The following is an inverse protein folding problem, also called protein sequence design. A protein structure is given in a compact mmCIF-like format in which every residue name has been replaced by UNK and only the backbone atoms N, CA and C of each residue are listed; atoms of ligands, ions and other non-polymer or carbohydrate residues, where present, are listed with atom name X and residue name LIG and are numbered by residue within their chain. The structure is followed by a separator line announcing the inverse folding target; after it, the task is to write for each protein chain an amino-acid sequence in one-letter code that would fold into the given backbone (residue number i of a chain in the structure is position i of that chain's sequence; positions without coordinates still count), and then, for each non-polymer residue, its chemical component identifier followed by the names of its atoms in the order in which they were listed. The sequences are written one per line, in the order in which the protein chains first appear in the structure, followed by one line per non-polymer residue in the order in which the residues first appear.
data_IF_141815168497
#
_entry.id   IF_141815168497
#
_cell.length_a   1.000
_cell.length_b   1.000
_cell.length_c   1.000
_cell.angle_alpha   90.00
_cell.angle_beta   90.00
_cell.angle_gamma   90.00
#
_symmetry.space_group_name_H-M   'P 1'
#
loop_
_entity.id
_entity.type
_entity.pdbx_description
1 polymer ?
#
# COMPACT_ATOMS: atom_id res chain seq x y z
N UNK A 1 4.68 19.86 -28.79
CA UNK A 1 3.57 21.01 -28.50
C UNK A 1 4.86 21.10 -27.22
N UNK A 2 4.74 22.71 -26.74
CA UNK A 2 5.57 23.00 -25.58
C UNK A 2 5.18 22.32 -24.38
N UNK A 3 5.47 21.64 -23.74
CA UNK A 3 5.16 20.75 -22.38
C UNK A 3 5.12 22.02 -21.78
N UNK A 4 3.04 21.91 -21.09
CA UNK A 4 2.58 22.88 -20.58
C UNK A 4 2.84 22.55 -19.17
N UNK A 5 4.32 22.73 -18.58
CA UNK A 5 4.32 23.00 -17.13
C UNK A 5 3.21 23.42 -16.05
N UNK A 6 2.72 22.59 -15.33
CA UNK A 6 1.39 23.17 -13.84
C UNK A 6 0.59 23.34 -14.72
N UNK A 7 -0.19 22.94 -15.91
CA UNK A 7 -1.69 23.38 -16.67
C UNK A 7 -2.88 23.16 -16.00
N UNK A 8 -2.25 21.89 -15.18
CA UNK A 8 -3.15 21.24 -14.33
C UNK A 8 -4.06 22.13 -12.98
N UNK A 9 -2.88 22.72 -12.67
CA UNK A 9 -2.84 23.32 -10.96
C UNK A 9 -3.19 24.87 -11.87
N UNK A 10 -2.94 25.22 -12.41
CA UNK A 10 -4.28 26.60 -13.13
C UNK A 10 -4.77 26.09 -13.48
N UNK A 11 -5.42 25.23 -14.23
CA UNK A 11 -7.33 24.65 -14.11
C UNK A 11 -7.77 24.75 -13.02
N UNK A 12 -6.91 23.76 -11.65
CA UNK A 12 -7.81 23.85 -10.24
C UNK A 12 -8.21 25.11 -10.08
N UNK A 13 -6.78 26.12 -10.26
CA UNK A 13 -7.22 27.76 -9.28
C UNK A 13 -8.38 28.19 -10.00
N UNK A 14 -8.37 28.19 -11.71
CA UNK A 14 -9.36 28.94 -11.97
C UNK A 14 -10.72 28.25 -12.61
N UNK A 15 -10.60 26.94 -12.39
CA UNK A 15 -12.27 25.97 -12.05
C UNK A 15 -12.59 26.66 -10.71
N UNK A 16 -11.99 26.93 -9.17
CA UNK A 16 -12.49 27.51 -8.35
C UNK A 16 -13.04 29.19 -8.46
N UNK A 17 -12.37 29.87 -9.04
CA UNK A 17 -11.93 31.27 -9.42
C UNK A 17 -13.89 31.41 -9.99
N UNK A 18 -14.08 30.44 -11.01
CA UNK A 18 -14.66 30.77 -12.32
C UNK A 18 -15.86 30.29 -11.86
N UNK A 19 -16.43 29.25 -10.52
CA UNK A 19 -17.47 28.85 -10.18
C UNK A 19 -17.96 29.91 -8.72
N UNK A 20 -17.14 31.22 -8.33
CA UNK A 20 -17.14 32.06 -7.56
C UNK A 20 -18.18 32.96 -8.02
N UNK A 21 -19.43 33.09 -7.23
CA UNK A 21 -20.66 34.03 -8.13
C UNK A 21 -20.46 35.43 -6.95
N UNK A 22 -19.45 35.32 -6.04
CA UNK A 22 -19.26 36.94 -5.40
C UNK A 22 -18.65 37.50 -5.93
N UNK A 23 -17.92 37.33 -6.56
CA UNK A 23 -16.81 38.15 -7.06
C UNK A 23 -16.74 37.85 -9.06
N UNK A 24 -16.11 39.22 -9.35
CA UNK A 24 -15.92 39.62 -10.73
C UNK A 24 -14.77 39.14 -10.95
N UNK A 25 -14.29 38.46 -11.99
CA UNK A 25 -13.24 38.07 -12.52
C UNK A 25 -12.55 38.74 -13.76
N UNK A 26 -12.03 39.74 -14.38
CA UNK A 26 -11.58 40.02 -15.31
C UNK A 26 -10.12 38.47 -15.65
N UNK A 27 -9.71 38.49 -16.65
CA UNK A 27 -8.51 37.77 -17.20
C UNK A 27 -7.46 38.45 -16.30
N UNK A 28 -7.32 39.67 -16.07
CA UNK A 28 -6.17 40.33 -15.28
C UNK A 28 -6.28 39.81 -13.50
N UNK A 29 -7.32 40.00 -13.13
CA UNK A 29 -7.45 39.25 -11.63
C UNK A 29 -7.35 37.73 -11.79
N UNK A 30 -7.72 36.83 -12.40
CA UNK A 30 -7.28 35.33 -13.05
C UNK A 30 -5.75 35.44 -12.80
N UNK A 31 -5.39 36.39 -13.63
CA UNK A 31 -3.81 36.12 -13.27
C UNK A 31 -3.32 36.68 -12.21
N UNK A 32 -3.59 37.32 -12.03
CA UNK A 32 -2.94 37.71 -10.13
C UNK A 32 -3.06 36.96 -9.60
N UNK A 33 -4.44 36.19 -9.27
CA UNK A 33 -4.99 35.30 -8.05
C UNK A 33 -4.35 33.92 -8.41
N UNK A 34 -4.32 33.48 -9.96
CA UNK A 34 -3.36 32.15 -10.24
C UNK A 34 -2.04 32.22 -10.35
N UNK A 35 -1.03 33.52 -10.33
CA UNK A 35 0.24 33.61 -9.75
C UNK A 35 0.17 33.74 -8.13
N UNK A 36 -0.43 34.27 -7.55
CA UNK A 36 -0.48 34.32 -5.99
C UNK A 36 0.11 32.49 -5.64
N UNK A 37 -1.39 32.07 -6.15
CA UNK A 37 -1.29 30.93 -5.77
C UNK A 37 0.22 29.54 -6.34
N UNK A 38 0.36 30.19 -7.79
CA UNK A 38 1.33 29.50 -8.29
C UNK A 38 3.19 29.33 -7.27
N UNK A 39 2.85 31.00 -6.94
CA UNK A 39 3.92 31.33 -6.03
C UNK A 39 3.95 30.75 -4.14
N UNK A 40 2.96 29.86 -3.98
CA UNK A 40 2.66 29.52 -2.89
C UNK A 40 3.43 28.27 -3.07
N UNK A 41 3.07 27.66 -4.31
CA UNK A 41 3.99 26.42 -4.53
C UNK A 41 4.77 26.38 -5.33
N UNK A 42 5.69 27.23 -5.01
CA UNK A 42 7.26 27.47 -5.67
C UNK A 42 6.80 27.30 -6.89
N UNK A 43 6.17 27.86 -8.12
CA UNK A 43 5.98 27.32 -9.57
C UNK A 43 6.16 28.56 -10.38
N UNK A 44 6.69 28.66 -11.21
CA UNK A 44 6.71 30.33 -11.95
C UNK A 44 5.22 31.12 -12.49
N UNK A 45 5.31 32.53 -12.40
CA UNK A 45 4.89 32.75 -12.97
C UNK A 45 3.94 32.90 -14.18
N UNK A 46 2.63 32.84 -14.44
CA UNK A 46 2.23 33.45 -16.12
C UNK A 46 1.88 34.13 -16.11
N UNK A 47 1.68 34.36 -17.44
CA UNK A 47 1.35 35.87 -18.77
C UNK A 47 0.05 35.32 -19.22
N UNK A 48 -0.76 37.31 -18.53
CA UNK A 48 -1.90 37.34 -19.57
C UNK A 48 -2.39 36.23 -20.49
N UNK A 49 -1.80 35.86 -21.83
CA UNK A 49 -1.79 35.19 -22.46
C UNK A 49 -2.14 33.77 -22.50
N UNK A 50 -0.80 33.15 -21.34
CA UNK A 50 -0.98 32.14 -20.89
C UNK A 50 -2.82 31.89 -20.27
N UNK A 51 -3.31 32.81 -19.56
CA UNK A 51 -4.55 32.72 -18.84
C UNK A 51 -5.89 32.52 -19.81
N UNK A 52 -5.46 33.37 -21.17
CA UNK A 52 -6.35 33.71 -22.10
C UNK A 52 -6.45 31.81 -23.03
N UNK A 53 -5.57 31.70 -22.83
CA UNK A 53 -5.10 30.01 -23.42
C UNK A 53 -5.94 29.29 -23.04
N UNK A 54 -5.72 29.13 -21.87
CA UNK A 54 -6.50 28.19 -20.45
C UNK A 54 -7.67 28.26 -20.69
N UNK A 55 -8.42 29.52 -20.52
CA UNK A 55 -9.57 29.65 -20.45
C UNK A 55 -10.12 29.31 -21.78
N UNK A 56 -9.61 29.28 -23.06
CA UNK A 56 -9.86 28.85 -24.27
C UNK A 56 -9.74 27.47 -24.23
N UNK A 57 -8.61 26.51 -24.23
CA UNK A 57 -8.39 25.60 -23.85
C UNK A 57 -9.72 24.96 -22.85
N UNK A 58 -10.49 25.35 -22.01
CA UNK A 58 -11.37 24.53 -20.80
C UNK A 58 -12.87 25.02 -21.68
N UNK A 59 -13.09 25.89 -22.56
CA UNK A 59 -14.41 26.45 -23.16
C UNK A 59 -14.30 25.71 -24.47
N UNK A 60 -13.28 25.52 -25.23
CA UNK A 60 -13.54 24.65 -26.30
C UNK A 60 -12.58 23.54 -27.19
N UNK A 61 -11.34 23.16 -26.42
CA UNK A 61 -10.27 22.24 -27.08
C UNK A 61 -10.48 21.38 -25.98
N UNK A 62 -10.39 21.64 -24.58
CA UNK A 62 -10.73 20.19 -23.48
C UNK A 62 -11.40 19.70 -23.43
N UNK A 63 -11.47 18.43 -23.15
CA UNK A 63 -12.28 17.09 -22.56
C UNK A 63 -13.83 18.06 -21.69
N UNK A 64 -13.25 19.00 -20.84
CA UNK A 64 -14.38 19.78 -20.56
C UNK A 64 -15.60 20.58 -20.94
N UNK A 65 -15.17 20.85 -22.01
CA UNK A 65 -15.76 22.02 -22.46
C UNK A 65 -16.90 22.89 -21.58
N UNK A 66 -16.19 23.60 -20.68
CA UNK A 66 -16.83 24.18 -19.93
C UNK A 66 -17.90 25.46 -20.00
N UNK A 67 -19.17 25.73 -19.85
CA UNK A 67 -19.74 26.79 -20.00
C UNK A 67 -19.29 27.91 -19.46
N UNK A 68 -18.52 29.06 -20.39
CA UNK A 68 -18.26 29.87 -19.56
C UNK A 68 -18.90 31.35 -20.33
N UNK A 69 -19.51 32.26 -19.29
CA UNK A 69 -20.13 33.46 -19.53
C UNK A 69 -19.16 34.23 -19.62
N UNK A 70 -19.06 35.02 -21.04
CA UNK A 70 -18.35 36.52 -20.79
C UNK A 70 -19.46 37.06 -20.51
N UNK A 71 -19.15 38.07 -19.79
CA UNK A 71 -19.61 39.36 -19.16
C UNK A 71 -18.99 40.64 -19.15
N UNK A 72 -19.82 41.99 -18.96
CA UNK A 72 -19.22 43.37 -18.84
C UNK A 72 -19.54 43.78 -17.76
N UNK A 73 -19.23 44.23 -16.81
CA UNK A 73 -19.74 45.21 -15.71
C UNK A 73 -19.06 46.21 -15.77
N UNK A 74 -20.22 47.59 -15.20
CA UNK A 74 -19.37 49.45 -14.91
C UNK A 74 -18.73 48.85 -13.91
N UNK A 75 -17.80 49.56 -13.53
CA UNK A 75 -16.95 50.31 -12.72
C UNK A 75 -16.16 51.04 -13.05
N UNK A 76 -16.16 52.07 -11.80
CA UNK A 76 -15.31 53.49 -11.36
C UNK A 76 -13.59 53.34 -12.06
N UNK A 77 -14.22 54.44 -12.99
CA UNK A 77 -12.16 54.55 -13.70
C UNK A 77 -11.34 54.89 -12.64
N UNK A 78 -10.49 54.71 -12.68
CA UNK A 78 -9.15 54.97 -11.66
C UNK A 78 -8.57 55.63 -12.19
N UNK A 79 -8.88 56.46 -13.19
CA UNK A 79 -8.42 58.36 -13.50
C UNK A 79 -9.07 59.36 -13.45
N UNK A 80 -10.74 58.99 -13.39
CA UNK A 80 -11.65 59.31 -13.48
C UNK A 80 -12.77 59.17 -12.61
N UNK A 81 -12.76 59.72 -11.26
CA UNK A 81 -13.84 58.83 -10.71
C UNK A 81 -15.26 59.31 -11.00
N UNK A 82 -15.76 60.03 -11.84
CA UNK A 82 -17.13 60.51 -12.58
C UNK A 82 -17.39 59.66 -13.64
N UNK A 83 -16.63 58.84 -14.43
CA UNK A 83 -16.62 58.20 -15.68
C UNK A 83 -16.50 56.48 -15.09
N UNK A 84 -17.61 55.78 -15.39
CA UNK A 84 -18.05 54.37 -15.15
C UNK A 84 -16.56 53.88 -16.59
N UNK A 85 -15.92 52.54 -16.20
CA UNK A 85 -15.37 52.17 -17.70
C UNK A 85 -15.80 50.71 -17.37
N UNK A 86 -15.86 49.84 -18.73
CA UNK A 86 -16.61 48.51 -18.63
C UNK A 86 -15.43 47.33 -18.60
N UNK A 87 -15.79 46.49 -17.37
CA UNK A 87 -14.87 45.82 -16.96
C UNK A 87 -15.33 44.09 -17.43
N UNK A 88 -14.45 43.77 -18.31
CA UNK A 88 -15.01 42.10 -19.05
C UNK A 88 -14.41 41.29 -18.15
N UNK A 89 -15.67 40.06 -17.78
CA UNK A 89 -15.48 39.47 -16.82
C UNK A 89 -15.77 37.70 -17.23
N UNK A 90 -15.29 37.03 -16.84
CA UNK A 90 -15.63 35.53 -16.69
C UNK A 90 -16.48 34.62 -15.80
N UNK A 91 -17.21 33.85 -15.95
CA UNK A 91 -17.68 32.77 -14.30
C UNK A 91 -18.24 32.38 -15.58
N UNK A 92 -18.67 30.49 -14.92
CA UNK A 92 -19.38 29.45 -14.89
C UNK A 92 -20.75 29.65 -15.23
N UNK A 93 -21.15 29.80 -16.87
CA UNK A 93 -22.84 29.60 -16.32
C UNK A 93 -23.86 28.70 -15.49
N UNK A 94 -22.98 27.66 -14.74
CA UNK A 94 -23.41 27.06 -14.28
C UNK A 94 -22.52 27.12 -12.98
N UNK A 95 -23.15 27.70 -11.39
CA UNK A 95 -22.68 27.89 -10.25
C UNK A 95 -22.13 26.45 -9.64
N UNK A 96 -22.77 25.42 -9.73
CA UNK A 96 -22.44 24.50 -9.16
C UNK A 96 -21.23 23.18 -10.60
N UNK A 97 -21.23 23.95 -11.19
CA UNK A 97 -20.49 23.07 -12.43
C UNK A 97 -19.09 23.67 -11.58
N UNK A 98 -18.19 22.24 -12.08
CA UNK A 98 -16.43 21.92 -12.15
C UNK A 98 -16.17 21.03 -13.05
N UNK A 99 -14.90 21.52 -13.76
CA UNK A 99 -14.09 20.64 -14.42
C UNK A 99 -13.61 19.07 -13.81
N UNK A 100 -13.39 19.75 -12.30
CA UNK A 100 -12.90 18.38 -11.63
C UNK A 100 -14.03 17.36 -11.15
N UNK A 101 -15.39 18.02 -11.03
CA UNK A 101 -16.84 17.92 -10.53
C UNK A 101 -17.34 16.64 -11.31
N UNK A 102 -17.01 15.71 -11.83
CA UNK A 102 -17.40 14.62 -12.83
C UNK A 102 -18.62 14.17 -11.85
N UNK A 103 -19.38 14.47 -11.89
CA UNK A 103 -20.65 13.69 -11.47
C UNK A 103 -20.13 12.30 -11.15
N UNK A 104 -19.33 11.09 -10.55
CA UNK A 104 -18.95 9.66 -10.48
C UNK A 104 -20.46 8.66 -11.26
N UNK A 105 -20.55 7.78 -12.46
CA UNK A 105 -21.35 7.18 -12.36
C UNK A 105 -21.68 6.17 -11.68
N UNK A 106 -23.25 5.66 -11.93
CA UNK A 106 -23.41 4.67 -10.87
C UNK A 106 -22.58 3.27 -10.69
N UNK A 107 -22.17 2.91 -11.84
CA UNK A 107 -20.71 2.07 -12.13
C UNK A 107 -19.85 2.23 -11.00
N UNK A 108 -19.22 3.34 -10.98
CA UNK A 108 -17.78 4.31 -10.46
C UNK A 108 -18.44 4.31 -9.27
N UNK A 109 -20.01 4.89 -8.18
CA UNK A 109 -20.38 4.93 -7.18
C UNK A 109 -20.41 3.31 -6.54
N UNK A 110 -20.99 2.64 -7.13
CA UNK A 110 -20.96 1.16 -7.12
C UNK A 110 -19.29 0.63 -6.62
N UNK A 111 -18.27 0.17 -7.70
CA UNK A 111 -16.78 -0.18 -7.83
C UNK A 111 -16.26 0.35 -6.58
N UNK A 112 -16.72 2.17 -6.49
CA UNK A 112 -16.08 2.55 -5.09
C UNK A 112 -16.73 2.30 -3.82
N UNK A 113 -18.29 2.37 -3.08
CA UNK A 113 -18.74 1.08 -2.16
C UNK A 113 -17.97 -0.03 -2.21
N UNK A 114 -18.01 -0.61 -2.96
CA UNK A 114 -17.22 -2.14 -2.58
C UNK A 114 -15.67 -2.01 -2.71
N UNK A 115 -15.20 -1.00 -2.86
CA UNK A 115 -13.89 -0.67 -2.34
C UNK A 115 -13.48 -0.14 -1.14
N UNK A 116 -14.16 0.41 -0.88
CA UNK A 116 -14.64 1.00 0.92
C UNK A 116 -15.35 -0.12 1.54
N UNK A 117 -15.94 -0.85 1.37
CA UNK A 117 -16.43 -1.92 1.67
C UNK A 117 -15.34 -3.17 2.19
N UNK A 118 -14.25 -3.32 1.21
CA UNK A 118 -13.43 -4.36 0.87
C UNK A 118 -12.25 -3.77 2.33
N UNK A 119 -11.93 -2.49 2.31
CA UNK A 119 -11.04 -1.47 2.95
C UNK A 119 -11.79 -1.64 4.49
N UNK A 120 -12.79 -1.68 4.77
CA UNK A 120 -13.62 -1.44 6.30
C UNK A 120 -13.44 -3.06 6.81
N UNK A 121 -13.09 -4.47 5.96
CA UNK A 121 -12.87 -5.17 6.83
C UNK A 121 -11.26 -5.44 7.43
N UNK A 122 -10.64 -3.99 7.55
CA UNK A 122 -9.32 -4.07 7.37
C UNK A 122 -9.58 -3.77 9.20
N UNK A 123 -9.78 -4.40 10.33
CA UNK A 123 -9.80 -3.72 11.54
C UNK A 123 -8.05 -2.83 12.09
N UNK A 124 -8.54 -1.63 12.72
CA UNK A 124 -7.22 -1.15 13.24
C UNK A 124 -6.82 0.13 12.70
N UNK A 125 -6.80 0.17 10.94
CA UNK A 125 -6.31 1.37 10.54
C UNK A 125 -6.98 2.64 10.04
N UNK A 126 -6.28 3.49 10.63
CA UNK A 126 -6.40 5.31 10.72
C UNK A 126 -7.19 6.03 9.69
N UNK A 127 -8.16 6.49 10.33
CA UNK A 127 -9.57 7.27 9.81
C UNK A 127 -10.34 6.47 8.58
N UNK A 128 -10.59 4.88 9.12
CA UNK A 128 -11.66 3.64 8.42
C UNK A 128 -12.84 4.21 8.96
N UNK A 129 -13.01 5.13 10.33
CA UNK A 129 -14.45 5.66 11.00
C UNK A 129 -15.19 6.73 9.97
N UNK A 130 -14.42 6.99 8.48
CA UNK A 130 -15.00 7.92 7.79
C UNK A 130 -15.63 7.11 6.73
N UNK A 131 -15.00 6.04 6.84
CA UNK A 131 -15.69 5.27 5.54
C UNK A 131 -17.11 5.00 5.60
N UNK A 132 -17.38 4.71 6.92
CA UNK A 132 -19.04 4.60 6.66
C UNK A 132 -19.39 5.58 6.09
N UNK A 133 -19.29 6.69 6.53
CA UNK A 133 -20.02 7.79 6.03
C UNK A 133 -19.52 8.34 4.84
N UNK A 134 -17.96 8.00 4.38
CA UNK A 134 -18.30 8.10 3.11
C UNK A 134 -19.36 7.08 2.25
N UNK A 135 -19.12 5.52 2.21
CA UNK A 135 -20.09 4.56 1.74
C UNK A 135 -21.82 5.32 1.89
N UNK A 136 -22.23 5.72 3.12
CA UNK A 136 -23.44 6.40 3.01
C UNK A 136 -23.57 7.22 2.40
N UNK A 137 -22.71 8.38 2.01
CA UNK A 137 -22.78 9.91 0.75
C UNK A 137 -22.76 9.17 -0.52
N UNK A 138 -22.12 8.17 -0.30
CA UNK A 138 -22.55 7.35 -1.80
C UNK A 138 -23.95 7.11 -2.54
N UNK A 139 -25.04 6.94 -1.89
CA UNK A 139 -25.97 6.31 -1.77
C UNK A 139 -26.07 5.01 -2.39
N UNK A 140 -25.23 4.28 -2.28
CA UNK A 140 -25.79 2.71 -3.38
C UNK A 140 -25.90 1.64 -1.88
N UNK A 141 -26.91 1.55 -2.35
CA UNK A 141 -27.37 0.12 -1.66
C UNK A 141 -26.64 -1.37 -2.00
N UNK A 142 -25.64 -1.49 -1.03
CA UNK A 142 -25.09 -3.04 -1.16
C UNK A 142 -25.37 -3.79 0.42
N UNK A 143 -26.69 -4.56 -0.77
CA UNK A 143 -27.20 -5.26 0.44
C UNK A 143 -26.44 -6.89 1.14
N UNK A 144 -25.39 -6.97 0.51
CA UNK A 144 -25.10 -8.11 0.64
C UNK A 144 -23.57 -8.35 0.94
N UNK A 145 -22.36 -8.39 1.48
CA UNK A 145 -21.10 -8.77 1.53
C UNK A 145 -20.75 -9.80 0.20
N UNK A 146 -20.55 -9.76 -0.64
CA UNK A 146 -20.11 -10.51 -1.76
C UNK A 146 -18.50 -11.14 -1.38
N UNK A 147 -17.62 -10.25 -0.72
CA UNK A 147 -16.11 -11.10 -0.26
C UNK A 147 -16.15 -11.07 0.95
N UNK A 148 -15.64 -11.79 1.54
CA UNK A 148 -15.31 -11.95 2.97
C UNK A 148 -13.77 -12.40 3.16
N UNK A 149 -12.59 -11.75 4.06
CA UNK A 149 -11.61 -12.25 4.30
C UNK A 149 -11.59 -12.88 5.64
N UNK A 150 -11.36 -13.83 5.85
CA UNK A 150 -11.00 -13.63 7.38
C UNK A 150 -10.05 -13.54 8.20
N UNK A 151 -10.35 -12.77 9.28
CA UNK A 151 -10.46 -12.31 10.01
C UNK A 151 -9.57 -12.46 11.15
N UNK A 152 -8.59 -11.89 11.36
CA UNK A 152 -7.54 -12.26 12.81
C UNK A 152 -8.25 -10.95 13.79
N UNK A 153 -8.94 -11.19 14.49
CA UNK A 153 -9.06 -9.41 15.53
C UNK A 153 -7.30 -9.42 16.09
N UNK A 154 -6.55 -8.19 15.55
CA UNK A 154 -5.82 -7.54 16.45
C UNK A 154 -5.90 -7.56 17.59
N UNK A 155 -5.33 -7.95 18.94
CA UNK A 155 -5.42 -8.04 20.53
C UNK A 155 -5.20 -6.39 20.30
N UNK A 156 -4.57 -5.80 19.59
CA UNK A 156 -4.23 -4.07 19.86
C UNK A 156 -4.64 -3.50 18.33
N UNK A 157 -5.74 -3.08 17.92
CA UNK A 157 -6.09 -2.67 16.57
C UNK A 157 -5.66 -1.40 16.65
N UNK A 158 -5.77 -0.54 18.03
CA UNK A 158 -5.25 0.87 17.71
C UNK A 158 -3.78 1.20 17.39
N UNK A 159 -3.11 -0.32 17.68
CA UNK A 159 -1.25 0.20 17.39
C UNK A 159 -0.76 0.28 15.94
N UNK A 160 -1.85 -0.52 14.90
CA UNK A 160 -1.95 -0.74 13.80
C UNK A 160 -2.21 0.54 12.85
N UNK A 161 -2.84 1.84 13.44
CA UNK A 161 -3.27 3.18 13.41
C UNK A 161 -2.26 4.16 13.41
N UNK A 162 -1.25 3.87 14.94
CA UNK A 162 -0.45 4.52 15.41
C UNK A 162 0.57 4.07 14.60
N UNK A 163 1.24 3.20 14.50
CA UNK A 163 1.94 2.78 13.66
C UNK A 163 2.24 3.59 12.06
N UNK A 164 0.83 3.46 11.47
CA UNK A 164 0.70 3.50 10.02
C UNK A 164 0.67 5.48 10.38
N UNK A 165 0.13 5.64 10.89
CA UNK A 165 0.15 7.09 11.37
C UNK A 165 1.80 7.56 11.22
N UNK A 166 2.55 6.99 12.02
CA UNK A 166 3.81 7.33 12.51
C UNK A 166 5.00 7.10 10.79
N UNK A 167 4.37 5.49 10.52
CA UNK A 167 5.26 5.92 8.78
C UNK A 167 5.21 6.80 8.29
N UNK A 168 3.59 7.48 7.82
CA UNK A 168 3.19 7.96 7.16
C UNK A 168 3.89 9.63 7.35
N UNK A 169 3.99 10.09 8.51
CA UNK A 169 4.36 11.15 9.04
C UNK A 169 6.09 11.37 9.14
N UNK A 170 6.72 10.02 8.69
CA UNK A 170 7.85 10.22 8.85
C UNK A 170 8.37 10.12 10.27
N UNK A 171 8.06 9.71 11.81
CA UNK A 171 8.38 9.79 12.29
C UNK A 171 9.03 8.63 13.52
N UNK A 172 9.96 8.73 13.99
CA UNK A 172 11.05 7.81 14.76
C UNK A 172 9.87 7.92 16.27
N UNK A 173 9.98 6.21 16.45
CA UNK A 173 9.24 5.68 17.62
C UNK A 173 10.10 4.82 19.19
N UNK A 174 9.55 5.20 19.73
CA UNK A 174 10.00 4.14 21.33
C UNK A 174 8.61 3.22 21.29
N UNK A 175 9.12 2.53 21.03
CA UNK A 175 8.24 1.12 21.47
C UNK A 175 8.88 -0.05 22.21
N UNK A 176 7.93 -0.32 22.97
CA UNK A 176 7.90 -1.66 24.26
C UNK A 176 7.29 -2.60 23.71
N UNK A 177 8.78 -3.46 23.58
CA UNK A 177 8.40 -5.02 22.88
C UNK A 177 8.68 -6.06 24.08
N UNK A 178 7.55 -6.88 24.29
CA UNK A 178 7.90 -8.48 25.22
C UNK A 178 7.89 -9.71 24.27
N UNK A 179 8.66 -10.41 24.48
CA UNK A 179 9.00 -11.81 24.12
C UNK A 179 8.03 -12.85 24.08
N UNK A 180 7.10 -13.74 24.14
CA UNK A 180 6.26 -14.73 24.70
C UNK A 180 7.28 -15.78 25.31
N UNK A 181 8.53 -16.27 24.77
CA UNK A 181 9.67 -16.94 25.18
C UNK A 181 9.95 -16.26 26.51
N UNK A 182 10.04 -15.13 26.16
CA UNK A 182 11.45 -14.81 27.88
C UNK A 182 10.11 -13.05 27.94
N UNK A 183 8.50 -13.05 28.98
CA UNK A 183 7.95 -12.30 29.18
C UNK A 183 8.40 -11.18 30.46
N UNK A 184 9.41 -11.55 30.82
CA UNK A 184 10.13 -10.53 31.63
C UNK A 184 11.01 -9.69 31.10
N UNK A 185 11.51 -10.19 29.79
CA UNK A 185 12.43 -9.21 28.81
C UNK A 185 11.37 -8.32 28.33
N UNK A 186 10.90 -7.39 29.07
CA UNK A 186 10.89 -5.96 28.69
C UNK A 186 11.65 -5.20 28.14
N UNK A 187 11.48 -5.12 26.58
CA UNK A 187 12.51 -4.31 25.52
C UNK A 187 11.76 -2.77 25.16
N UNK A 188 12.46 -1.66 25.55
CA UNK A 188 12.32 -0.85 25.36
C UNK A 188 13.51 -0.18 24.35
N UNK A 189 12.80 0.28 22.92
CA UNK A 189 13.97 0.21 22.01
C UNK A 189 13.04 1.25 20.66
N UNK A 190 14.35 2.19 20.48
CA UNK A 190 13.93 3.67 19.32
C UNK A 190 14.27 3.03 18.09
N UNK A 191 12.80 2.78 17.48
CA UNK A 191 12.97 2.84 16.01
C UNK A 191 12.57 3.76 15.08
N UNK A 192 13.07 3.83 13.75
CA UNK A 192 12.61 4.34 12.60
C UNK A 192 11.78 3.07 11.77
N UNK A 193 10.46 3.29 11.90
CA UNK A 193 9.48 2.24 11.00
C UNK A 193 9.15 2.68 9.57
N UNK A 194 9.17 1.78 8.82
CA UNK A 194 9.06 1.87 7.75
C UNK A 194 7.95 1.36 6.60
N UNK A 195 7.83 -0.02 7.72
CA UNK A 195 6.95 -0.52 6.45
C UNK A 195 5.51 -1.51 7.60
N UNK A 196 4.31 -1.79 7.70
CA UNK A 196 3.65 -2.97 8.32
C UNK A 196 3.20 -3.69 7.19
N UNK A 197 3.70 -5.07 7.54
CA UNK A 197 3.63 -6.30 6.19
C UNK A 197 3.11 -7.28 7.22
N UNK A 198 1.54 -7.49 6.45
CA UNK A 198 0.86 -8.92 6.92
C UNK A 198 1.49 -10.07 6.62
N UNK A 199 1.85 -11.03 7.44
CA UNK A 199 1.70 -12.71 7.13
C UNK A 199 1.42 -13.40 7.89
N UNK A 200 0.22 -14.33 6.87
CA UNK A 200 -0.23 -15.11 7.94
C UNK A 200 -1.34 -15.16 8.99
N UNK A 201 -1.71 -13.55 8.87
CA UNK A 201 -3.11 -13.74 9.46
C UNK A 201 -2.39 -12.59 10.82
N UNK A 202 -0.62 -12.31 10.91
CA UNK A 202 -0.33 -11.37 11.70
C UNK A 202 0.55 -10.06 11.22
N UNK A 203 0.50 -8.70 11.72
CA UNK A 203 1.07 -7.64 11.29
C UNK A 203 2.30 -7.59 12.11
N UNK A 204 3.29 -7.40 11.31
CA UNK A 204 4.52 -7.02 11.51
C UNK A 204 5.07 -5.49 11.30
N UNK A 205 5.27 -4.83 12.17
CA UNK A 205 6.35 -3.68 11.89
C UNK A 205 8.16 -4.30 11.58
N UNK A 206 8.11 -3.78 10.09
CA UNK A 206 9.79 -3.38 9.88
C UNK A 206 10.28 -2.01 10.19
N UNK A 207 11.20 -2.22 11.00
CA UNK A 207 12.37 -0.96 11.37
C UNK A 207 13.48 -0.88 11.50
N UNK A 208 14.27 -0.17 11.30
CA UNK A 208 15.54 -0.02 11.47
C UNK A 208 15.54 0.61 12.89
N UNK A 209 16.61 0.12 13.96
CA UNK A 209 17.15 0.04 15.11
C UNK A 209 17.83 1.59 15.21
N UNK A 210 17.58 2.69 15.51
CA UNK A 210 18.25 3.89 15.64
C UNK A 210 19.84 4.24 16.08
N UNK A 211 20.01 3.23 16.72
CA UNK A 211 21.36 3.11 16.96
C UNK A 211 22.35 2.04 15.82
N UNK A 212 21.84 1.16 15.54
CA UNK A 212 22.66 0.28 14.48
C UNK A 212 22.49 0.68 13.45
N UNK A 213 21.12 1.22 12.83
CA UNK A 213 20.54 1.30 11.32
C UNK A 213 20.13 -0.26 11.20
N UNK A 214 20.40 -1.34 11.69
CA UNK A 214 19.71 -2.78 11.87
C UNK A 214 18.01 -3.24 11.43
N UNK A 215 18.12 -3.36 9.92
CA UNK A 215 16.38 -3.87 9.96
C UNK A 215 16.04 -4.91 10.65
N UNK A 216 14.96 -4.76 11.65
CA UNK A 216 14.54 -5.64 12.44
C UNK A 216 12.87 -6.11 11.87
N UNK A 217 12.30 -6.75 12.86
CA UNK A 217 10.69 -7.33 12.43
C UNK A 217 10.09 -7.60 13.88
N UNK A 218 8.98 -6.91 13.97
CA UNK A 218 8.21 -6.72 15.72
C UNK A 218 6.82 -6.88 15.11
N UNK A 219 6.54 -8.21 15.80
CA UNK A 219 5.35 -8.58 15.58
C UNK A 219 4.29 -7.84 16.64
N UNK A 220 3.02 -6.98 15.63
CA UNK A 220 2.14 -6.42 16.73
C UNK A 220 1.58 -6.72 18.07
N UNK A 221 1.22 -8.20 17.88
CA UNK A 221 0.62 -8.88 19.20
C UNK A 221 1.75 -9.00 20.59
N UNK A 222 2.90 -8.56 20.06
CA UNK A 222 3.65 -8.41 21.31
C UNK A 222 4.21 -7.02 21.60
N UNK A 223 3.64 -5.72 20.91
CA UNK A 223 3.92 -4.38 21.19
C UNK A 223 3.24 -4.17 22.18
N UNK A 224 3.50 -3.60 23.08
CA UNK A 224 2.56 -3.36 24.54
C UNK A 224 2.26 -1.40 24.03
N UNK A 225 3.46 -1.05 23.81
CA UNK A 225 3.24 0.72 23.54
C UNK A 225 3.64 1.57 22.12
N UNK A 226 3.85 2.35 21.84
CA UNK A 226 4.43 2.98 20.79
C UNK A 226 4.18 4.56 20.96
N UNK A 227 5.14 5.40 21.46
CA UNK A 227 5.77 6.66 21.46
C UNK A 227 5.98 7.76 20.45
N UNK A 228 5.61 8.09 19.39
CA UNK A 228 6.20 8.94 18.88
C UNK A 228 7.38 10.01 19.22
N UNK A 229 8.07 10.08 18.88
CA UNK A 229 9.84 10.96 19.13
C UNK A 229 9.88 12.25 17.90
N UNK A 230 8.83 12.87 18.08
CA UNK A 230 9.17 14.10 16.88
C UNK A 230 10.83 15.22 17.04
N UNK A 231 11.24 14.86 18.09
CA UNK A 231 12.81 15.14 18.16
C UNK A 231 13.93 14.78 17.64
N UNK A 232 13.27 12.50 16.89
CA UNK A 232 14.61 12.52 16.50
C UNK A 232 14.56 12.71 14.89
N UNK A 233 15.55 12.29 14.68
CA UNK A 233 16.04 12.38 13.29
C UNK A 233 15.45 10.96 12.26
N UNK A 234 14.44 11.27 11.41
CA UNK A 234 13.95 10.27 10.92
C UNK A 234 14.80 9.97 9.71
N UNK A 235 15.26 8.75 9.22
CA UNK A 235 16.52 8.41 8.15
C UNK A 235 15.70 7.55 7.44
N UNK A 236 15.27 7.97 5.91
CA UNK A 236 14.31 6.94 5.40
C UNK A 236 15.55 5.73 4.46
N UNK A 237 14.68 4.81 4.31
CA UNK A 237 15.50 3.53 4.19
C UNK A 237 15.67 4.02 2.23
N UNK A 238 17.43 3.29 2.46
CA UNK A 238 17.73 3.26 0.77
C UNK A 238 17.33 2.11 0.15
N UNK A 239 16.60 2.24 -0.94
CA UNK A 239 16.41 0.61 -1.73
C UNK A 239 14.60 0.54 -1.32
N UNK A 240 14.13 -0.70 -2.20
CA UNK A 240 13.24 -0.86 -1.97
C UNK A 240 12.86 -2.03 -0.64
N UNK A 241 11.99 -2.00 0.03
CA UNK A 241 12.27 -2.78 1.40
C UNK A 241 11.11 -4.04 1.15
N UNK A 242 10.77 -4.28 -0.22
CA UNK A 242 9.97 -5.76 -0.52
C UNK A 242 11.36 -6.57 -0.92
N UNK A 243 12.32 -6.13 -1.77
CA UNK A 243 13.36 -6.38 -1.89
C UNK A 243 14.14 -7.62 -0.78
N UNK A 244 13.71 -7.24 0.53
CA UNK A 244 14.19 -8.56 1.23
C UNK A 244 13.51 -9.54 1.68
N UNK A 245 12.41 -9.27 1.44
CA UNK A 245 11.10 -10.94 1.22
C UNK A 245 11.81 -11.78 0.35
N UNK A 246 12.39 -11.26 -1.17
CA UNK A 246 12.65 -11.88 -2.48
C UNK A 246 13.06 -13.52 -2.09
N UNK A 247 13.79 -13.62 -1.01
CA UNK A 247 14.67 -15.13 -0.75
C UNK A 247 14.03 -15.44 0.11
N UNK A 248 12.57 -15.25 0.80
CA UNK A 248 12.93 -15.81 2.00
C UNK A 248 11.11 -16.28 2.04
N UNK A 249 10.79 -17.30 2.91
CA UNK A 249 8.63 -17.44 2.64
C UNK A 249 8.81 -16.28 4.26
N UNK A 250 8.02 -15.74 4.13
CA UNK A 250 7.62 -15.23 5.44
C UNK A 250 8.20 -13.77 5.67
N UNK A 251 8.19 -13.52 7.00
CA UNK A 251 9.04 -12.13 7.12
C UNK A 251 10.51 -12.32 7.86
N UNK A 252 10.74 -13.46 8.56
CA UNK A 252 12.24 -13.77 9.94
C UNK A 252 13.21 -14.01 8.04
N UNK A 253 14.05 -12.67 8.02
CA UNK A 253 15.23 -13.09 7.53
C UNK A 253 16.71 -12.93 8.64
N UNK A 254 17.34 -14.16 8.11
CA UNK A 254 18.80 -14.14 8.45
C UNK A 254 19.44 -13.55 7.99
N UNK A 255 19.99 -12.50 7.57
CA UNK A 255 21.17 -11.95 7.20
C UNK A 255 22.52 -12.62 6.83
N UNK A 256 23.02 -13.72 7.87
CA UNK A 256 24.04 -14.66 7.88
C UNK A 256 24.11 -16.27 7.23
N UNK A 257 22.80 -16.37 6.87
CA UNK A 257 22.42 -17.35 5.57
C UNK A 257 22.64 -17.28 4.94
N UNK A 258 23.36 -18.32 3.24
CA UNK A 258 22.53 -18.12 2.15
C UNK A 258 21.71 -18.16 1.82
N UNK A 259 21.20 -17.79 0.57
CA UNK A 259 20.00 -18.48 0.09
C UNK A 259 20.69 -20.17 -0.70
N UNK A 260 19.54 -20.61 -0.37
CA UNK A 260 19.57 -22.06 -0.90
C UNK A 260 19.05 -22.82 -2.17
N UNK A 261 18.96 -23.87 -2.84
CA UNK A 261 17.70 -24.41 -3.80
C UNK A 261 17.71 -25.42 -2.89
N UNK A 262 16.36 -25.58 -2.70
CA UNK A 262 15.72 -26.30 -2.10
C UNK A 262 14.74 -27.35 -3.02
N UNK A 263 15.29 -28.66 -3.27
CA UNK A 263 14.43 -29.65 -3.78
C UNK A 263 13.68 -30.98 -2.87
N UNK A 264 12.28 -30.53 -3.35
CA UNK A 264 11.11 -31.46 -2.38
C UNK A 264 10.29 -32.17 -3.90
N UNK A 265 9.70 -33.39 -3.12
CA UNK A 265 8.85 -34.19 -4.04
C UNK A 265 7.94 -34.00 -3.09
N UNK A 266 6.50 -33.96 -4.21
CA UNK A 266 5.07 -33.38 -3.50
C UNK A 266 4.33 -34.62 -3.85
N UNK A 267 3.44 -35.38 -3.25
CA UNK A 267 2.53 -36.64 -4.05
C UNK A 267 1.74 -36.18 -4.90
N UNK A 268 1.01 -37.08 -5.46
CA UNK A 268 -0.14 -37.29 -6.74
C UNK A 268 -1.52 -36.04 -5.86
N UNK A 269 -1.43 -36.43 -4.46
CA UNK A 269 -2.30 -35.58 -3.93
C UNK A 269 -2.71 -34.41 -3.42
N UNK A 270 -1.47 -33.95 -3.70
CA UNK A 270 -0.91 -32.33 -3.62
C UNK A 270 -0.07 -31.54 -4.62
N UNK A 271 0.78 -32.21 -5.30
CA UNK A 271 1.06 -31.34 -6.44
C UNK A 271 0.68 -30.20 -7.16
N UNK A 272 -0.72 -30.77 -7.57
CA UNK A 272 -1.72 -29.81 -8.39
C UNK A 272 -1.52 -28.38 -7.04
N UNK A 273 -2.06 -28.83 -6.28
CA UNK A 273 -2.22 -27.04 -4.84
C UNK A 273 -0.84 -26.58 -4.80
N UNK A 274 0.62 -27.21 -4.72
CA UNK A 274 1.27 -26.48 -4.79
C UNK A 274 2.14 -26.18 -6.28
N UNK A 275 1.65 -26.20 -7.15
CA UNK A 275 1.78 -25.92 -8.76
C UNK A 275 1.27 -24.58 -8.83
N UNK A 276 -0.59 -24.11 -8.16
CA UNK A 276 -1.18 -23.27 -8.37
C UNK A 276 -1.08 -22.47 -7.54
N UNK A 277 -0.65 -22.91 -6.12
CA UNK A 277 -0.09 -21.98 -5.13
C UNK A 277 1.40 -22.77 -5.08
N UNK A 278 2.56 -21.79 -5.54
CA UNK A 278 4.10 -21.93 -5.11
C UNK A 278 3.95 -21.72 -3.58
N UNK A 279 4.90 -22.06 -2.51
CA UNK A 279 5.33 -21.86 -1.75
C UNK A 279 6.24 -20.97 -1.73
N UNK A 280 6.93 -20.49 -2.83
CA UNK A 280 7.84 -19.31 -2.94
C UNK A 280 7.76 -18.66 -4.33
N UNK A 281 8.36 -17.62 -4.58
CA UNK A 281 8.00 -17.12 -6.18
C UNK A 281 9.01 -17.57 -7.07
N UNK A 282 10.02 -17.83 -6.22
CA UNK A 282 11.41 -18.87 -7.21
C UNK A 282 10.97 -19.96 -7.28
N UNK A 283 9.76 -20.35 -7.24
CA UNK A 283 9.29 -22.10 -7.21
C UNK A 283 9.34 -22.82 -9.07
N UNK A 284 10.13 -24.11 -8.51
CA UNK A 284 10.34 -24.22 -10.38
C UNK A 284 9.70 -25.64 -10.31
N UNK A 285 8.93 -26.11 -10.98
CA UNK A 285 8.32 -27.36 -11.40
C UNK A 285 9.27 -28.41 -12.29
N UNK A 286 9.86 -28.96 -12.07
CA UNK A 286 10.57 -30.14 -13.29
C UNK A 286 10.27 -31.28 -13.79
N UNK A 287 10.26 -30.93 -15.43
CA UNK A 287 9.55 -31.95 -16.40
C UNK A 287 10.63 -32.60 -17.25
N UNK A 288 9.80 -33.67 -17.80
CA UNK A 288 11.06 -33.97 -19.22
C UNK A 288 12.24 -34.57 -18.35
N UNK A 289 13.05 -34.32 -19.34
CA UNK A 289 14.39 -34.86 -18.79
C UNK A 289 15.07 -34.98 -17.23
N UNK A 290 14.74 -33.79 -16.91
CA UNK A 290 14.88 -33.66 -15.41
C UNK A 290 14.53 -33.65 -14.45
N UNK A 291 12.92 -34.39 -14.68
CA UNK A 291 12.39 -35.17 -13.51
C UNK A 291 12.14 -36.68 -13.98
N UNK A 292 12.95 -37.33 -15.31
CA UNK A 292 13.52 -38.68 -15.57
C UNK A 292 14.99 -38.84 -14.56
N UNK A 293 15.79 -37.69 -14.21
CA UNK A 293 16.69 -38.16 -13.68
C UNK A 293 16.63 -38.33 -12.26
N UNK A 294 15.64 -37.05 -11.68
CA UNK A 294 15.37 -37.20 -10.01
C UNK A 294 14.34 -38.68 -9.87
N UNK A 295 13.57 -39.08 -10.65
CA UNK A 295 12.99 -40.28 -10.76
C UNK A 295 13.87 -41.54 -10.18
N UNK A 296 14.67 -41.55 -11.04
CA UNK A 296 16.01 -42.07 -11.37
C UNK A 296 16.72 -42.06 -9.67
N UNK A 297 16.96 -41.17 -9.45
CA UNK A 297 17.67 -40.49 -8.24
C UNK A 297 17.01 -41.49 -7.05
N UNK A 298 15.66 -40.92 -6.90
CA UNK A 298 14.54 -41.23 -6.33
C UNK A 298 13.77 -42.70 -6.41
N UNK A 299 14.34 -43.14 -6.53
CA UNK A 299 13.18 -44.93 -6.86
C UNK A 299 12.26 -44.97 -6.19
N UNK A 300 11.96 -44.80 -4.75
CA UNK A 300 10.83 -45.02 -3.96
C UNK A 300 9.63 -43.82 -3.67
N UNK A 301 10.16 -42.67 -4.88
CA UNK A 301 8.40 -41.84 -4.57
C UNK A 301 7.94 -42.30 -5.96
N UNK A 302 6.89 -42.67 -5.62
CA UNK A 302 5.98 -43.45 -6.96
C UNK A 302 5.15 -42.01 -6.89
N UNK A 303 4.84 -41.91 -8.37
CA UNK A 303 4.25 -40.55 -8.75
C UNK A 303 4.52 -39.29 -8.15
N UNK A 304 3.61 -38.47 -8.03
CA UNK A 304 3.95 -37.42 -7.64
C UNK A 304 4.78 -36.30 -9.00
N UNK A 305 5.53 -35.03 -8.27
CA UNK A 305 6.32 -34.37 -8.52
C UNK A 305 7.59 -33.94 -8.08
N UNK A 306 8.16 -33.62 -8.80
CA UNK A 306 9.42 -32.31 -8.40
C UNK A 306 9.14 -31.03 -8.26
N UNK A 307 10.05 -30.54 -7.23
CA UNK A 307 9.65 -29.04 -7.61
C UNK A 307 11.18 -28.39 -6.75
N UNK A 308 11.94 -27.08 -6.60
CA UNK A 308 12.81 -26.61 -6.23
C UNK A 308 12.11 -25.19 -6.09
N UNK A 309 12.92 -24.37 -5.22
CA UNK A 309 12.72 -23.17 -4.86
C UNK A 309 14.07 -22.61 -3.90
N UNK A 310 14.40 -21.24 -4.13
CA UNK A 310 15.27 -20.80 -3.72
C UNK A 310 15.33 -19.88 -2.67
N UNK A 311 15.39 -20.40 -1.37
CA UNK A 311 15.06 -19.66 0.02
C UNK A 311 16.47 -19.35 0.88
N UNK A 312 16.38 -18.67 1.84
CA UNK A 312 17.07 -18.79 2.71
C UNK A 312 16.48 -19.65 4.09
N UNK A 313 17.13 -20.44 4.56
CA UNK A 313 16.69 -21.02 5.37
C UNK A 313 15.98 -20.00 7.05
N UNK A 314 14.74 -20.46 7.41
CA UNK A 314 13.81 -19.54 8.39
C UNK A 314 13.00 -20.30 8.72
N UNK A 315 12.17 -19.90 9.98
CA UNK A 315 11.25 -21.02 10.93
C UNK A 315 10.07 -20.76 9.90
N UNK A 316 10.04 -19.67 9.20
CA UNK A 316 8.21 -19.70 8.36
C UNK A 316 8.60 -21.21 6.75
N UNK A 317 9.46 -20.89 6.59
CA UNK A 317 9.87 -21.95 5.53
C UNK A 317 9.86 -23.47 5.96
N UNK A 318 10.45 -23.89 7.20
CA UNK A 318 10.63 -25.32 7.68
C UNK A 318 8.79 -25.40 8.33
N UNK A 319 8.55 -24.48 8.34
CA UNK A 319 6.72 -24.46 8.82
C UNK A 319 6.07 -24.62 7.91
N UNK A 320 6.27 -24.32 6.62
CA UNK A 320 5.67 -24.09 5.13
C UNK A 320 5.93 -25.73 4.64
N UNK A 321 7.27 -26.32 5.10
CA UNK A 321 7.44 -27.20 4.27
C UNK A 321 6.69 -28.74 5.42
N UNK A 322 6.67 -28.47 6.68
CA UNK A 322 5.89 -29.39 7.20
C UNK A 322 4.44 -29.40 7.04
N UNK A 323 3.47 -28.13 6.69
CA UNK A 323 2.06 -28.17 6.75
C UNK A 323 2.03 -29.30 5.70
N UNK A 324 2.79 -29.42 4.66
CA UNK A 324 2.08 -30.34 3.75
C UNK A 324 2.02 -31.69 4.20
N UNK A 325 2.65 -32.28 5.95
CA UNK A 325 2.48 -33.71 6.07
C UNK A 325 3.16 -34.64 5.43
N UNK A 326 2.76 -35.98 4.86
CA UNK A 326 3.13 -36.94 3.99
C UNK A 326 3.36 -36.64 3.01
N UNK A 327 2.85 -35.78 2.74
CA UNK A 327 2.92 -35.13 0.81
C UNK A 327 3.76 -34.67 0.18
N UNK A 328 4.68 -34.09 1.17
CA UNK A 328 5.78 -33.34 0.50
C UNK A 328 7.00 -33.78 1.37
N UNK A 329 8.05 -34.22 0.87
CA UNK A 329 9.20 -34.81 0.94
C UNK A 329 10.49 -33.96 0.64
N UNK A 330 11.37 -32.46 1.91
CA UNK A 330 12.29 -32.70 1.25
C UNK A 330 13.42 -33.30 0.53
N UNK A 331 14.39 -33.23 0.07
CA UNK A 331 15.14 -34.32 -0.35
C UNK A 331 16.80 -33.66 -0.56
N UNK A 332 17.04 -32.13 -0.86
CA UNK A 332 18.31 -31.66 -0.36
C UNK A 332 17.69 -29.83 -0.44
N UNK A 333 18.69 -28.93 0.72
CA UNK A 333 20.42 -29.53 0.43
C UNK A 333 19.88 -30.29 2.31
N UNK A 334 21.39 -30.73 2.95
CA UNK A 334 21.35 -31.74 3.86
C UNK A 334 20.61 -31.26 5.01
N UNK A 335 20.66 -30.34 5.36
CA UNK A 335 20.88 -29.05 6.10
C UNK A 335 19.15 -29.12 6.77
N UNK A 336 18.58 -28.49 5.96
CA UNK A 336 17.05 -28.16 5.78
C UNK A 336 16.20 -29.21 5.90
N UNK A 337 16.64 -30.67 5.37
CA UNK A 337 15.87 -32.17 5.17
C UNK A 337 16.07 -32.71 6.55
N UNK A 338 17.58 -32.31 7.20
CA UNK A 338 17.91 -32.73 8.72
C UNK A 338 17.00 -32.28 9.36
N UNK A 339 16.57 -30.85 9.40
CA UNK A 339 15.64 -29.95 10.59
C UNK A 339 14.76 -30.29 10.12
N UNK A 340 13.72 -30.42 9.00
CA UNK A 340 12.55 -30.92 8.88
C UNK A 340 12.20 -32.45 9.53
N UNK A 341 13.31 -33.27 9.05
CA UNK A 341 13.36 -34.68 10.34
C UNK A 341 13.52 -34.65 11.60
N UNK A 342 14.15 -33.77 12.18
CA UNK A 342 14.29 -33.34 13.60
C UNK A 342 13.08 -32.85 14.21
N UNK A 343 12.36 -31.89 13.56
CA UNK A 343 11.19 -31.36 13.66
C UNK A 343 9.62 -32.75 13.73
N UNK A 344 10.01 -33.60 12.70
CA UNK A 344 8.54 -34.26 12.49
C UNK A 344 9.29 -35.17 13.73
N UNK A 345 10.00 -36.20 13.85
CA UNK A 345 11.02 -36.93 14.90
C UNK A 345 10.28 -36.27 16.31
N UNK A 346 10.77 -35.09 16.29
CA UNK A 346 10.30 -34.54 17.62
C UNK A 346 8.57 -34.93 18.16
N UNK A 347 7.92 -34.39 17.61
CA UNK A 347 6.38 -34.59 17.17
C UNK A 347 6.16 -35.85 17.13
N UNK A 348 6.46 -36.94 16.36
CA UNK A 348 6.26 -38.11 16.95
C UNK A 348 6.57 -38.68 18.13
N UNK A 349 7.76 -38.50 18.76
CA UNK A 349 7.87 -38.69 20.27
C UNK A 349 6.80 -38.39 21.14
N UNK A 350 6.49 -36.92 20.71
CA UNK A 350 5.45 -36.27 21.53
C UNK A 350 4.27 -37.69 21.55
N UNK A 351 3.60 -37.65 20.79
CA UNK A 351 2.50 -38.47 20.31
C UNK A 351 2.80 -39.51 20.43
N UNK A 352 3.83 -40.67 20.87
CA UNK A 352 4.31 -41.81 21.16
C UNK A 352 3.46 -42.42 22.37
N UNK A 353 3.32 -41.56 23.45
CA UNK A 353 2.76 -42.13 24.28
C UNK A 353 1.27 -42.12 24.22
N UNK A 354 0.70 -41.34 23.57
CA UNK A 354 -1.16 -41.19 23.40
C UNK A 354 -1.27 -42.66 21.81
N UNK A 355 -0.25 -43.12 21.64
CA UNK A 355 -0.44 -44.23 20.73
C UNK A 355 -1.45 -45.47 21.50
N UNK A 356 -2.01 -46.10 21.21
CA UNK A 356 -2.73 -46.63 22.20
C UNK A 356 -2.60 -48.31 21.15
#
# INVERSE_FOLDING_TARGET
MPANKNAVTRYYILDKLLANRYHHYSTEDLRQLVNEELKELDQEPVSRRTIELDLHYLEYEGPFLAEIEHYQIDIPSQTNPNKTVKKSCHRYVDPSFSIFKKEMTEDEKYLLSEALSLLGQFDGLPNLDGLEALRKGLHVKTDRQIISFTKNPLENSTLLGELFTAISQKQVVELHYHRFDTPDDDRQTTLIPYLLKEYNRRWFLIAAAEDTGRILNFALDRIDTVVPLPSHNYVEYAGDLNERFDDIVGVTLYEDRPVQTILFWVSDHSKDYVDTKPIHDSQKHYRNEKEAELRRQYPTLEGGAFFSIDCIENYELIRELISFREDLIVLSPDNIRDTVMERITAMYEMYKPWRK
#
